data_IF_225971926083
#
_entry.id   IF_225971926083
#
_cell.length_a   1.000
_cell.length_b   1.000
_cell.length_c   1.000
_cell.angle_alpha   90.00
_cell.angle_beta   90.00
_cell.angle_gamma   90.00
#
_symmetry.space_group_name_H-M   'P 1'
#
loop_
_entity.id
_entity.type
_entity.pdbx_description
1 polymer ?
#
# COMPACT_ATOMS: atom_id res chain seq x y z
N UNK A 1 52.68 -0.44 66.72
CA UNK A 1 52.36 0.95 65.89
C UNK A 1 52.79 0.57 64.50
N UNK A 2 52.18 0.64 63.74
CA UNK A 2 51.04 1.17 63.14
C UNK A 2 50.54 0.56 61.87
N UNK A 3 49.44 -0.22 61.99
CA UNK A 3 48.86 -1.27 61.15
C UNK A 3 48.43 0.34 59.60
N UNK A 4 48.15 -0.39 58.41
CA UNK A 4 47.16 0.12 56.86
C UNK A 4 48.29 0.54 55.99
N UNK A 5 47.81 -0.08 54.84
CA UNK A 5 46.82 -0.68 54.38
C UNK A 5 47.32 -0.41 52.63
N UNK A 6 46.76 -1.78 51.78
CA UNK A 6 46.73 -1.46 50.52
C UNK A 6 45.65 -1.48 50.28
N UNK A 7 45.97 -0.15 49.48
CA UNK A 7 44.53 -0.12 48.20
C UNK A 7 44.55 -0.04 46.93
N UNK A 8 44.49 -1.59 46.29
CA UNK A 8 44.26 -1.54 44.90
C UNK A 8 43.16 -1.06 44.41
N UNK A 9 43.36 0.29 43.43
CA UNK A 9 41.93 0.84 42.98
C UNK A 9 42.06 0.28 41.88
N UNK A 10 40.81 -0.80 41.63
CA UNK A 10 40.46 -1.53 40.66
C UNK A 10 39.71 -0.53 39.97
N UNK A 11 40.09 0.55 38.67
CA UNK A 11 39.03 1.53 38.20
C UNK A 11 38.62 0.09 36.87
N UNK A 12 37.10 0.27 37.53
CA UNK A 12 36.08 -0.64 36.45
C UNK A 12 35.57 0.84 35.61
N UNK A 13 36.02 1.07 34.27
CA UNK A 13 35.61 1.22 33.21
C UNK A 13 34.15 1.23 32.66
N UNK A 14 33.47 1.60 33.52
CA UNK A 14 31.83 1.84 32.77
C UNK A 14 31.92 2.36 31.39
N UNK A 15 31.93 1.46 30.65
CA UNK A 15 31.78 2.18 28.72
C UNK A 15 30.21 2.25 28.97
N UNK A 16 29.62 3.21 29.35
CA UNK A 16 28.41 3.79 29.09
C UNK A 16 28.54 3.74 27.13
N UNK A 17 27.36 2.59 26.61
CA UNK A 17 27.12 2.69 25.49
C UNK A 17 26.35 4.09 24.80
N UNK A 18 26.60 5.15 24.61
CA UNK A 18 26.11 6.26 24.36
C UNK A 18 25.20 5.60 23.06
N UNK A 19 24.66 4.90 23.65
CA UNK A 19 22.92 4.98 22.38
C UNK A 19 22.93 6.41 21.91
N UNK A 20 22.80 6.53 20.48
CA UNK A 20 22.30 7.86 20.09
C UNK A 20 21.28 8.14 20.68
N UNK A 21 20.68 9.39 21.23
CA UNK A 21 19.54 9.93 21.83
C UNK A 21 18.68 9.71 21.08
N UNK A 22 17.57 8.52 21.69
CA UNK A 22 16.57 8.09 20.74
C UNK A 22 15.83 9.51 20.27
N UNK A 23 16.17 9.73 18.72
CA UNK A 23 15.09 10.83 17.91
C UNK A 23 13.85 10.77 18.96
N UNK A 24 13.55 11.65 19.25
CA UNK A 24 11.68 11.43 19.94
C UNK A 24 11.07 11.60 18.81
N UNK A 25 10.38 10.70 18.74
CA UNK A 25 9.44 10.05 17.74
C UNK A 25 8.42 11.14 17.38
N UNK A 26 8.95 11.52 16.10
CA UNK A 26 7.82 12.52 15.52
C UNK A 26 6.14 12.77 16.71
N UNK A 27 6.33 13.34 17.02
CA UNK A 27 4.51 14.54 16.74
C UNK A 27 3.69 13.58 15.25
N UNK A 28 2.71 13.20 15.74
CA UNK A 28 2.02 13.00 14.90
C UNK A 28 1.82 13.26 13.38
N UNK A 29 2.67 13.07 12.52
CA UNK A 29 2.53 12.95 11.13
C UNK A 29 1.33 12.57 10.46
N UNK A 30 1.22 14.23 9.45
CA UNK A 30 0.43 13.50 8.55
C UNK A 30 0.90 13.39 7.13
N UNK A 31 0.19 12.13 7.30
CA UNK A 31 0.69 10.99 5.60
C UNK A 31 0.22 11.96 4.75
N UNK A 32 -0.60 13.00 4.43
CA UNK A 32 -1.18 13.99 3.10
C UNK A 32 -0.36 14.73 3.15
N UNK A 33 0.17 14.87 2.03
CA UNK A 33 0.30 16.71 1.73
C UNK A 33 -0.51 17.28 1.00
N UNK A 34 -1.69 16.93 0.96
CA UNK A 34 -3.07 17.82 0.22
C UNK A 34 -3.29 19.43 -0.34
N UNK A 35 -2.31 19.89 0.41
CA UNK A 35 -2.40 21.43 0.63
C UNK A 35 -0.82 22.21 -0.26
N UNK A 36 -0.26 21.03 -0.88
CA UNK A 36 0.75 22.09 -1.56
C UNK A 36 1.03 21.67 -3.06
N UNK A 37 1.23 22.11 -3.84
CA UNK A 37 1.25 21.75 -5.45
C UNK A 37 2.18 20.59 -5.21
N UNK A 38 2.18 20.02 -6.30
CA UNK A 38 3.21 18.64 -6.80
C UNK A 38 3.88 17.52 -5.61
N UNK A 39 2.62 17.99 -4.34
CA UNK A 39 3.25 16.99 -3.52
C UNK A 39 2.60 15.46 -3.60
N UNK A 40 1.66 15.47 -4.80
CA UNK A 40 1.38 14.31 -5.67
C UNK A 40 2.06 13.85 -7.06
N UNK A 41 2.27 13.15 -7.35
CA UNK A 41 3.26 12.77 -8.30
C UNK A 41 2.72 11.48 -8.80
N UNK A 42 2.75 11.17 -10.46
CA UNK A 42 3.30 9.93 -10.88
C UNK A 42 3.77 8.75 -10.90
N UNK A 43 3.42 7.47 -10.13
CA UNK A 43 4.50 6.12 -10.17
C UNK A 43 5.29 6.36 -11.27
N UNK A 44 6.89 6.15 -10.68
CA UNK A 44 7.69 5.97 -11.40
C UNK A 44 8.25 6.93 -11.76
N UNK A 45 8.21 8.32 -11.32
CA UNK A 45 8.54 9.88 -11.68
C UNK A 45 8.80 11.08 -10.25
N UNK A 46 9.81 11.37 -10.65
CA UNK A 46 10.38 12.32 -9.03
C UNK A 46 9.23 13.80 -9.38
N UNK A 47 8.60 13.89 -10.47
CA UNK A 47 7.77 15.51 -10.69
C UNK A 47 6.81 15.30 -11.91
N UNK A 48 6.47 13.84 -12.40
CA UNK A 48 5.52 13.76 -13.14
C UNK A 48 4.20 14.37 -12.51
N UNK A 49 3.60 14.76 -13.25
CA UNK A 49 1.76 14.91 -12.54
C UNK A 49 1.37 14.99 -14.27
N UNK A 50 -0.39 15.15 -14.08
CA UNK A 50 -1.20 15.25 -14.33
C UNK A 50 -2.26 15.98 -13.95
N UNK A 51 -3.53 16.29 -14.54
CA UNK A 51 -4.54 16.60 -13.94
C UNK A 51 -4.78 15.82 -12.39
N UNK A 52 -5.25 15.03 -12.63
CA UNK A 52 -5.60 14.29 -11.67
C UNK A 52 -4.52 14.49 -9.89
N UNK A 53 -3.24 14.37 -10.40
CA UNK A 53 -2.38 14.39 -9.30
C UNK A 53 -2.34 16.29 -9.14
N UNK A 54 -2.27 17.22 -9.94
CA UNK A 54 -2.47 18.25 -9.69
C UNK A 54 -3.66 18.64 -8.60
N UNK A 55 -4.68 18.12 -8.70
CA UNK A 55 -5.79 18.43 -8.37
C UNK A 55 -5.48 17.48 -6.74
N UNK A 56 -5.14 16.22 -6.80
CA UNK A 56 -4.37 15.59 -5.51
C UNK A 56 -3.73 16.16 -4.85
N UNK A 57 -3.09 16.96 -4.98
CA UNK A 57 -2.11 17.55 -4.81
C UNK A 57 -2.13 19.36 -3.52
N UNK A 58 -3.89 19.55 -3.98
CA UNK A 58 -4.53 21.11 -3.36
C UNK A 58 -5.75 20.55 -2.79
N UNK A 59 -6.36 19.61 -2.68
CA UNK A 59 -7.76 19.08 -3.26
C UNK A 59 -8.46 18.85 -1.89
N UNK A 60 -7.49 18.70 -0.52
CA UNK A 60 -8.21 18.05 0.69
C UNK A 60 -9.21 17.83 0.69
N UNK A 61 -8.89 16.39 0.23
CA UNK A 61 -10.56 15.21 0.38
C UNK A 61 -10.04 14.37 1.18
N UNK A 62 -11.10 13.15 1.37
CA UNK A 62 -10.70 12.32 2.48
C UNK A 62 -10.15 11.17 2.31
N UNK A 63 -9.62 10.92 3.15
CA UNK A 63 -9.12 9.31 3.26
C UNK A 63 -9.68 8.32 4.00
N UNK A 64 -10.24 7.05 3.62
CA UNK A 64 -10.99 6.22 4.73
C UNK A 64 -10.02 5.09 4.45
N UNK A 65 -10.58 3.86 5.10
CA UNK A 65 -10.10 2.72 5.30
C UNK A 65 -8.28 2.88 5.23
N UNK A 66 -7.75 3.29 6.24
CA UNK A 66 -6.17 3.62 5.79
C UNK A 66 -5.40 2.27 6.09
N UNK A 67 -4.40 1.98 5.48
CA UNK A 67 -3.59 0.45 5.69
C UNK A 67 -2.20 0.96 6.14
N UNK A 68 -1.21 0.30 6.57
CA UNK A 68 0.64 0.58 6.35
C UNK A 68 1.27 -0.83 6.69
N UNK A 69 2.45 -0.56 6.06
CA UNK A 69 3.18 -1.68 5.89
C UNK A 69 4.50 -1.16 6.33
N UNK A 70 5.69 -1.37 7.59
CA UNK A 70 7.31 -1.12 7.39
C UNK A 70 7.64 -2.28 6.46
N UNK A 71 8.86 -1.87 6.11
CA UNK A 71 9.77 -2.52 5.03
C UNK A 71 10.67 -3.73 6.28
N UNK A 72 10.81 -5.12 6.18
CA UNK A 72 11.32 -5.74 7.45
C UNK A 72 12.91 -5.61 6.81
N UNK A 73 12.99 -5.49 5.98
CA UNK A 73 14.84 -5.11 5.36
C UNK A 73 15.03 -3.58 6.00
N UNK A 74 14.52 -2.99 5.67
CA UNK A 74 15.00 -1.29 5.99
C UNK A 74 13.36 -0.41 6.49
N UNK A 75 13.54 -0.30 7.82
CA UNK A 75 12.53 0.06 9.10
C UNK A 75 12.32 1.53 9.06
N UNK A 76 13.15 2.02 8.10
CA UNK A 76 12.75 3.45 7.79
C UNK A 76 11.89 3.91 6.53
N UNK A 77 11.65 2.81 5.83
CA UNK A 77 10.72 2.63 4.61
C UNK A 77 9.39 2.24 5.30
N UNK A 78 8.57 2.95 4.99
CA UNK A 78 6.99 2.46 5.07
C UNK A 78 6.32 3.22 4.49
N UNK A 79 5.28 2.47 4.05
CA UNK A 79 4.45 2.54 2.71
C UNK A 79 2.96 2.62 3.88
N UNK A 80 1.74 3.32 3.62
CA UNK A 80 0.62 3.61 3.71
C UNK A 80 -0.31 3.84 2.35
N UNK A 81 -1.74 3.30 2.55
CA UNK A 81 -2.67 3.32 1.93
C UNK A 81 -3.62 3.57 2.25
N UNK A 82 -4.86 4.31 1.27
CA UNK A 82 -5.87 4.57 1.94
C UNK A 82 -7.01 4.49 0.43
N UNK A 83 -8.17 4.66 0.58
CA UNK A 83 -9.63 4.91 -0.28
C UNK A 83 -9.18 6.80 -0.55
N UNK A 84 -8.59 7.15 -1.35
CA UNK A 84 -7.99 8.58 -1.28
C UNK A 84 -9.15 8.98 -2.73
N UNK A 85 -10.01 10.17 -1.88
CA UNK A 85 -11.38 10.48 -2.44
C UNK A 85 -10.51 11.93 -3.36
N UNK A 86 -8.95 12.13 -3.37
CA UNK A 86 -8.50 13.24 -3.68
C UNK A 86 -8.40 13.28 -5.83
N UNK A 87 -8.85 11.99 -6.22
CA UNK A 87 -9.37 11.54 -7.73
C UNK A 87 -10.50 11.52 -7.97
N UNK A 88 -11.34 11.74 -7.26
CA UNK A 88 -12.73 12.14 -7.28
C UNK A 88 -13.16 13.49 -8.08
N UNK A 89 -12.11 14.66 -7.77
CA UNK A 89 -12.50 15.72 -8.23
C UNK A 89 -11.99 15.69 -9.88
N UNK A 90 -11.16 15.08 -10.83
CA UNK A 90 -11.15 14.86 -11.81
C UNK A 90 -11.55 13.53 -12.14
N UNK A 91 -11.59 12.28 -11.59
CA UNK A 91 -12.09 11.05 -12.26
C UNK A 91 -13.40 10.84 -11.48
N UNK A 92 -14.32 11.65 -10.98
CA UNK A 92 -15.68 11.84 -10.41
C UNK A 92 -15.66 10.33 -8.98
N UNK A 93 -14.42 10.03 -8.96
CA UNK A 93 -14.69 8.65 -8.13
C UNK A 93 -13.69 8.23 -7.36
N UNK A 94 -13.61 7.61 -5.83
CA UNK A 94 -12.35 7.64 -5.67
C UNK A 94 -11.23 5.94 -5.94
N UNK A 95 -9.91 6.21 -5.73
CA UNK A 95 -9.04 5.31 -6.42
C UNK A 95 -7.93 5.72 -4.75
N UNK A 96 -7.26 3.84 -5.38
CA UNK A 96 -6.41 3.53 -4.10
C UNK A 96 -5.00 4.38 -3.68
N UNK A 97 -5.09 5.21 -2.93
CA UNK A 97 -3.88 5.82 -2.57
C UNK A 97 -2.49 5.19 -2.19
N UNK A 98 -1.42 5.58 -2.74
CA UNK A 98 -0.12 5.10 -2.38
C UNK A 98 0.87 5.84 -1.77
N UNK A 99 1.25 5.68 -0.54
CA UNK A 99 2.72 6.63 0.04
C UNK A 99 3.44 6.20 0.75
N UNK A 100 4.52 6.83 0.52
CA UNK A 100 5.67 6.31 1.17
C UNK A 100 6.43 7.14 1.50
N UNK A 101 7.09 6.67 2.60
CA UNK A 101 8.19 7.50 3.60
C UNK A 101 9.51 6.66 3.33
N UNK A 102 10.52 7.01 3.87
CA UNK A 102 11.98 6.62 3.68
C UNK A 102 12.57 7.20 4.85
N UNK A 103 11.90 8.02 5.45
CA UNK A 103 12.86 8.45 6.69
C UNK A 103 11.58 7.79 8.19
N UNK A 104 11.03 7.15 8.22
CA UNK A 104 10.38 6.30 9.67
C UNK A 104 9.18 6.99 9.59
N UNK A 105 8.59 7.60 8.60
CA UNK A 105 7.25 8.31 8.48
C UNK A 105 7.20 10.00 9.03
N UNK A 106 8.56 10.53 8.72
CA UNK A 106 8.22 11.79 8.61
C UNK A 106 8.07 12.79 7.54
N UNK A 107 8.60 12.16 6.52
CA UNK A 107 8.04 12.76 5.49
C UNK A 107 7.51 11.66 4.13
N UNK A 108 6.68 12.11 3.43
CA UNK A 108 5.92 11.35 2.32
C UNK A 108 5.90 11.64 1.19
N UNK A 109 6.32 10.62 -0.19
CA UNK A 109 5.32 10.85 -1.20
C UNK A 109 4.44 10.25 -1.65
N UNK A 110 3.64 10.95 -2.46
CA UNK A 110 2.50 10.77 -2.75
C UNK A 110 2.02 10.36 -4.28
N UNK A 111 1.45 9.31 -4.48
CA UNK A 111 0.66 8.96 -5.54
C UNK A 111 -0.40 8.52 -5.89
N UNK A 112 -1.06 7.81 -6.85
CA UNK A 112 -2.42 6.96 -7.02
C UNK A 112 -1.79 5.50 -7.07
N UNK A 113 -2.32 4.55 -6.74
CA UNK A 113 -1.60 3.38 -7.71
C UNK A 113 -2.37 3.48 -9.00
N UNK A 114 -0.80 2.84 -9.85
CA UNK A 114 -1.09 2.94 -11.50
C UNK A 114 -2.69 2.74 -12.08
N UNK A 115 -3.22 3.28 -12.73
CA UNK A 115 -4.34 2.61 -14.02
C UNK A 115 -5.64 3.31 -13.49
N UNK A 116 -5.98 4.33 -12.79
CA UNK A 116 -6.81 5.39 -12.80
C UNK A 116 -7.54 5.33 -14.30
N UNK A 117 -8.78 6.33 -14.01
CA UNK A 117 -9.46 6.54 -15.33
C UNK A 117 -8.67 7.23 -16.24
N UNK A 118 -8.24 8.66 -15.53
CA UNK A 118 -7.14 9.44 -16.82
C UNK A 118 -5.73 9.23 -16.64
N UNK A 119 -5.33 7.96 -16.24
CA UNK A 119 -4.11 8.06 -15.94
C UNK A 119 -2.91 7.40 -17.49
N UNK A 120 -2.36 8.08 -17.83
CA UNK A 120 -2.11 8.09 -19.59
C UNK A 120 -0.64 8.39 -19.37
N UNK A 121 0.23 7.88 -18.00
CA UNK A 121 1.33 7.37 -17.63
C UNK A 121 1.97 5.67 -18.77
N UNK A 122 2.79 5.82 -18.55
CA UNK A 122 3.04 4.08 -19.22
C UNK A 122 2.83 3.09 -18.08
N UNK A 123 2.73 3.47 -16.80
CA UNK A 123 2.50 2.42 -15.78
C UNK A 123 1.15 2.79 -15.66
N UNK A 124 0.17 3.50 -16.04
CA UNK A 124 -1.36 3.44 -16.01
C UNK A 124 -1.70 2.97 -17.00
N UNK A 125 -1.13 3.36 -18.24
CA UNK A 125 -1.80 2.11 -19.35
C UNK A 125 -1.30 1.04 -19.67
N UNK A 126 -0.37 0.39 -18.88
CA UNK A 126 -0.04 -1.10 -18.77
C UNK A 126 -0.84 -1.94 -17.56
N UNK A 127 -1.09 -1.10 -16.58
CA UNK A 127 -1.96 -1.91 -15.57
C UNK A 127 -3.41 -2.38 -16.32
N UNK A 128 -3.68 -3.86 -15.88
CA UNK A 128 -4.77 -4.06 -16.34
C UNK A 128 -6.48 -3.35 -15.65
N UNK A 129 -6.06 -2.93 -14.58
CA UNK A 129 -7.63 -1.90 -14.41
C UNK A 129 -7.81 -0.77 -15.05
N UNK A 130 -6.96 0.11 -16.01
CA UNK A 130 -6.93 0.97 -16.61
C UNK A 130 -8.52 1.01 -17.77
N UNK A 131 -9.03 1.98 -18.08
CA UNK A 131 -9.97 1.52 -18.63
C UNK A 131 -11.16 0.25 -18.14
N UNK A 132 -11.42 -0.06 -16.93
CA UNK A 132 -12.06 -1.53 -16.90
C UNK A 132 -12.79 -0.65 -15.42
N UNK A 133 -12.44 -0.01 -14.72
CA UNK A 133 -13.43 0.53 -13.53
C UNK A 133 -12.79 1.97 -13.48
N UNK A 134 -13.87 2.78 -12.60
CA UNK A 134 -13.88 3.84 -12.12
C UNK A 134 -13.60 4.40 -10.59
N UNK A 135 -13.36 3.06 -9.91
CA UNK A 135 -13.46 3.49 -8.61
C UNK A 135 -12.51 1.95 -8.02
N UNK A 136 -11.47 2.77 -7.13
CA UNK A 136 -10.67 1.78 -6.77
C UNK A 136 -10.33 1.87 -5.21
N UNK A 137 -9.99 0.99 -4.02
CA UNK A 137 -10.22 1.17 -2.74
C UNK A 137 -9.75 -0.29 -2.33
N UNK A 138 -10.04 -0.19 -0.76
CA UNK A 138 -10.19 -1.15 0.18
C UNK A 138 -8.40 -1.73 0.08
N UNK A 139 -7.23 -1.12 0.28
CA UNK A 139 -5.55 -1.53 0.75
C UNK A 139 -5.26 -1.99 1.43
N UNK A 140 -4.61 -3.33 0.95
CA UNK A 140 -3.92 -4.16 2.00
C UNK A 140 -2.83 -4.66 1.65
N UNK A 141 -1.53 -4.45 2.51
CA UNK A 141 -0.29 -4.28 1.74
C UNK A 141 0.87 -5.21 2.60
N UNK A 142 1.44 -5.68 2.19
CA UNK A 142 2.83 -6.76 3.05
C UNK A 142 4.00 -6.51 2.14
N UNK A 143 5.60 -6.24 2.84
CA UNK A 143 6.92 -6.68 2.14
C UNK A 143 7.11 -8.07 2.18
N UNK A 144 7.59 -8.34 0.89
CA UNK A 144 9.09 -10.02 1.16
C UNK A 144 10.18 -9.20 1.77
N UNK A 145 10.86 -10.48 2.20
CA UNK A 145 12.16 -10.48 2.48
C UNK A 145 13.13 -9.99 1.79
N UNK A 146 12.65 -9.77 0.28
CA UNK A 146 13.79 -9.06 -0.65
C UNK A 146 13.15 -7.65 -0.97
N UNK A 147 12.50 -6.92 -0.07
CA UNK A 147 11.96 -5.68 -0.04
C UNK A 147 11.28 -4.86 -1.19
N UNK A 148 10.66 -6.37 -1.36
CA UNK A 148 9.13 -6.33 -2.74
C UNK A 148 7.55 -5.95 -2.10
N UNK A 149 7.21 -4.84 -2.11
CA UNK A 149 5.70 -4.38 -1.75
C UNK A 149 5.01 -4.97 -2.64
N UNK A 150 3.61 -5.99 -1.75
CA UNK A 150 2.51 -6.58 -2.17
C UNK A 150 1.65 -5.70 -1.55
N UNK A 151 0.98 -4.81 -2.77
CA UNK A 151 -0.49 -3.94 -2.26
C UNK A 151 -1.58 -4.24 -2.92
N UNK A 152 -2.25 -5.33 -2.72
CA UNK A 152 -4.03 -5.85 -2.71
C UNK A 152 -4.86 -4.40 -2.88
N UNK A 153 -5.73 -4.36 -4.05
CA UNK A 153 -6.91 -3.51 -3.61
C UNK A 153 -8.16 -4.09 -4.69
N UNK A 154 -9.36 -3.51 -4.49
CA UNK A 154 -10.59 -3.65 -5.34
C UNK A 154 -10.56 -2.56 -6.44
N UNK A 155 -10.45 -3.00 -7.69
CA UNK A 155 -11.28 -2.52 -8.39
C UNK A 155 -12.60 -2.70 -9.07
N UNK A 156 -13.51 -1.60 -9.07
CA UNK A 156 -14.88 -1.67 -9.18
C UNK A 156 -15.66 -0.67 -9.93
N UNK A 157 -17.01 -0.90 -10.80
CA UNK A 157 -17.84 0.21 -11.30
C UNK A 157 -18.98 0.37 -9.96
N UNK A 158 -19.30 1.47 -9.44
CA UNK A 158 -20.99 1.82 -8.99
C UNK A 158 -21.83 2.06 -10.20
N UNK A 159 -21.64 2.29 -11.28
CA UNK A 159 -22.15 2.21 -12.20
C UNK A 159 -22.46 1.27 -13.39
N UNK A 160 -23.36 1.10 -14.53
CA UNK A 160 -23.13 0.41 -15.10
C UNK A 160 -22.21 -0.32 -15.99
N UNK A 161 -21.44 -1.19 -16.48
CA UNK A 161 -22.04 -2.29 -15.74
C UNK A 161 -21.40 -2.50 -13.80
N UNK A 162 -22.06 -3.22 -13.66
CA UNK A 162 -21.79 -2.90 -11.93
C UNK A 162 -21.07 -4.26 -12.01
N UNK A 163 -19.28 -4.18 -11.24
CA UNK A 163 -18.65 -5.18 -11.15
C UNK A 163 -17.14 -4.74 -10.19
N UNK A 164 -16.66 -6.06 -9.11
CA UNK A 164 -15.59 -5.34 -8.49
C UNK A 164 -14.68 -6.94 -8.55
N UNK A 165 -13.76 -6.57 -8.69
CA UNK A 165 -12.41 -7.10 -8.72
C UNK A 165 -11.49 -7.04 -7.87
N UNK A 166 -10.85 -8.30 -7.40
CA UNK A 166 -9.28 -8.22 -6.45
C UNK A 166 -8.48 -7.80 -7.23
N UNK A 167 -7.26 -7.43 -6.98
CA UNK A 167 -5.91 -7.52 -7.64
C UNK A 167 -5.09 -6.86 -6.79
N UNK A 168 -3.42 -7.32 -7.34
CA UNK A 168 -2.05 -7.09 -6.56
C UNK A 168 -1.29 -6.22 -7.19
N UNK A 169 -1.09 -5.11 -6.68
CA UNK A 169 -0.09 -3.69 -7.45
C UNK A 169 1.56 -4.85 -6.95
N UNK A 170 2.50 -5.14 -7.32
CA UNK A 170 3.70 -4.75 -6.86
C UNK A 170 4.75 -3.42 -7.51
N UNK A 171 5.11 -3.47 -6.57
CA UNK A 171 6.33 -2.73 -6.18
C UNK A 171 7.57 -3.16 -5.81
N UNK A 172 8.91 -3.29 -6.75
CA UNK A 172 10.10 -3.21 -5.99
C UNK A 172 11.03 -1.89 -5.17
N UNK A 173 12.23 -2.06 -5.18
CA UNK A 173 13.18 -1.66 -4.75
C UNK A 173 12.57 -0.61 -3.21
N UNK A 174 12.08 -1.29 -2.41
CA UNK A 174 11.68 -1.12 -1.14
C UNK A 174 10.42 0.01 -1.37
N UNK A 175 9.36 -0.69 -2.41
CA UNK A 175 8.52 0.20 -2.73
C UNK A 175 8.14 1.97 -3.68
N UNK A 176 9.68 1.89 -3.95
CA UNK A 176 9.77 3.06 -4.41
C UNK A 176 9.46 3.40 -6.09
N UNK A 177 9.03 1.33 -7.05
CA UNK A 177 9.17 1.45 -8.19
C UNK A 177 8.20 0.47 -8.09
N UNK A 178 7.26 1.03 -8.80
CA UNK A 178 5.48 0.53 -9.04
C UNK A 178 6.43 -0.67 -10.44
N UNK A 179 5.96 -2.40 -10.30
CA UNK A 179 6.86 -3.34 -11.19
C UNK A 179 5.61 -3.24 -12.67
N UNK A 180 4.39 -4.22 -11.75
CA UNK A 180 3.08 -4.20 -12.46
C UNK A 180 1.63 -4.24 -11.45
N UNK A 181 0.48 -4.48 -12.53
CA UNK A 181 -1.19 -5.13 -11.71
C UNK A 181 -1.21 -7.02 -11.92
N UNK A 182 -1.88 -7.48 -11.24
CA UNK A 182 -2.24 -8.69 -11.27
C UNK A 182 -3.68 -8.63 -10.89
N UNK A 183 -4.13 -9.08 -11.62
CA UNK A 183 -5.75 -9.61 -11.57
C UNK A 183 -5.62 -11.02 -10.74
N UNK A 184 -5.95 -11.03 -9.44
CA UNK A 184 -6.53 -12.25 -8.21
C UNK A 184 -7.82 -12.84 -9.01
N UNK A 185 -8.86 -12.16 -8.76
CA UNK A 185 -10.50 -12.47 -8.82
C UNK A 185 -11.19 -11.86 -9.81
N UNK A 186 -12.00 -11.82 -11.00
CA UNK A 186 -12.72 -11.08 -11.30
C UNK A 186 -14.43 -11.56 -10.31
N UNK A 187 -15.02 -10.05 -10.73
CA UNK A 187 -15.92 -10.32 -10.35
C UNK A 187 -17.53 -10.66 -11.45
N UNK A 188 -18.22 -11.10 -11.46
CA UNK A 188 -19.22 -10.90 -12.42
C UNK A 188 -20.03 -9.40 -12.87
N UNK A 189 -19.92 -9.07 -13.68
CA UNK A 189 -20.42 -7.68 -14.47
C UNK A 189 -22.26 -8.06 -14.38
N UNK A 190 -22.71 -6.88 -14.11
CA UNK A 190 -24.27 -6.89 -13.35
C UNK A 190 -25.09 -5.48 -13.59
N UNK A 191 -26.40 -5.72 -14.30
CA UNK A 191 -26.89 -4.33 -14.55
C UNK A 191 -28.03 -3.73 -13.38
N UNK A 192 -27.36 -4.75 -12.13
CA UNK A 192 -28.12 -4.16 -11.10
C UNK A 192 -27.03 -4.13 -10.04
N UNK A 193 -27.31 -3.95 -8.98
CA UNK A 193 -26.24 -3.85 -7.72
C UNK A 193 -26.63 -4.54 -7.26
N UNK A 194 -25.85 -5.83 -6.74
CA UNK A 194 -25.85 -7.16 -6.35
C UNK A 194 -25.99 -8.12 -7.21
N UNK A 195 -26.59 -7.99 -8.51
CA UNK A 195 -26.86 -9.05 -9.31
C UNK A 195 -25.99 -9.93 -10.03
N UNK A 196 -24.64 -9.20 -9.97
CA UNK A 196 -22.92 -9.71 -9.91
C UNK A 196 -22.32 -10.66 -8.93
N UNK A 197 -21.33 -11.70 -9.14
CA UNK A 197 -20.55 -11.62 -7.77
C UNK A 197 -19.35 -10.66 -7.50
N UNK A 198 -19.42 -9.91 -6.54
CA UNK A 198 -18.46 -8.45 -6.06
C UNK A 198 -17.09 -9.17 -4.89
N UNK A 199 -15.99 -9.14 -5.35
CA UNK A 199 -15.38 -9.42 -4.31
C UNK A 199 -14.54 -7.92 -3.91
N UNK A 200 -14.88 -8.63 -2.43
CA UNK A 200 -14.02 -7.33 -1.55
C UNK A 200 -14.05 -7.07 0.03
N UNK A 201 -13.44 -6.65 0.76
CA UNK A 201 -12.39 -7.18 1.88
C UNK A 201 -11.00 -7.81 1.77
N UNK A 202 -10.31 -7.51 0.87
CA UNK A 202 -9.21 -8.41 0.52
C UNK A 202 -8.64 -7.94 1.80
N UNK A 203 -7.40 -9.12 1.92
CA UNK A 203 -5.87 -8.76 2.61
C UNK A 203 -5.19 -9.63 2.53
N UNK A 204 -3.94 -9.03 2.30
CA UNK A 204 -2.55 -9.70 1.77
C UNK A 204 -1.18 -9.77 2.76
N UNK A 205 -0.84 -10.96 2.73
CA UNK A 205 0.68 -11.42 3.53
C UNK A 205 1.39 -11.98 2.47
N UNK A 206 2.96 -11.48 2.64
CA UNK A 206 3.90 -12.13 2.17
C UNK A 206 4.53 -13.06 3.05
N UNK A 207 5.31 -14.10 2.79
CA UNK A 207 5.55 -14.92 3.79
C UNK A 207 7.42 -14.50 3.96
N UNK A 208 7.58 -13.54 5.15
CA UNK A 208 8.70 -13.03 5.17
C UNK A 208 9.83 -14.25 6.47
N UNK A 209 9.53 -15.85 6.48
CA UNK A 209 9.66 -16.63 6.88
C UNK A 209 11.00 -17.30 6.32
N UNK A 210 12.34 -17.86 6.95
CA UNK A 210 13.07 -18.71 6.23
C UNK A 210 12.53 -20.06 5.64
N UNK A 211 11.07 -20.23 5.84
CA UNK A 211 10.68 -21.81 5.50
C UNK A 211 10.39 -22.43 4.04
N UNK A 212 9.87 -23.18 3.91
CA UNK A 212 9.53 -23.94 2.42
C UNK A 212 8.51 -22.93 1.70
N UNK A 213 7.87 -22.11 2.54
CA UNK A 213 7.10 -21.01 1.69
C UNK A 213 8.07 -19.36 1.97
N UNK A 214 9.07 -19.22 2.01
CA UNK A 214 9.38 -17.92 2.11
C UNK A 214 9.00 -17.26 0.79
N UNK A 215 8.61 -15.85 0.83
CA UNK A 215 8.24 -15.31 -0.41
C UNK A 215 6.93 -15.42 -1.09
N UNK A 216 6.28 -16.59 -0.83
CA UNK A 216 4.67 -17.20 -1.00
C UNK A 216 3.82 -15.46 -0.78
N UNK A 217 2.97 -15.13 -1.05
CA UNK A 217 2.35 -14.32 -1.18
C UNK A 217 0.84 -14.67 -0.92
N UNK A 218 0.25 -14.37 -0.20
CA UNK A 218 -1.18 -14.98 0.59
C UNK A 218 -2.16 -13.94 0.50
N UNK A 219 -3.49 -14.26 -0.49
CA UNK A 219 -4.25 -13.24 -1.02
C UNK A 219 -5.76 -13.78 -0.49
N UNK A 220 -6.71 -13.19 0.44
CA UNK A 220 -7.97 -13.52 0.94
C UNK A 220 -8.92 -12.80 0.62
N UNK A 221 -9.89 -12.56 0.45
CA UNK A 221 -11.14 -11.80 0.28
C UNK A 221 -12.65 -12.70 0.16
N UNK A 222 -13.79 -11.69 0.57
CA UNK A 222 -14.80 -11.88 0.35
C UNK A 222 -15.58 -11.72 -0.64
N UNK A 223 -15.98 -12.75 -1.38
CA UNK A 223 -17.07 -13.08 -2.22
C UNK A 223 -18.54 -12.93 -1.82
N UNK A 224 -18.72 -11.86 -2.48
CA UNK A 224 -20.51 -11.18 -1.82
C UNK A 224 -21.36 -11.68 -3.49
N UNK A 225 -22.32 -12.58 -3.17
CA UNK A 225 -23.31 -12.78 -3.95
C UNK A 225 -24.75 -11.99 -4.24
N UNK A 226 -24.93 -11.21 -3.38
CA UNK A 226 -25.86 -10.06 -3.60
C UNK A 226 -27.58 -10.74 -3.35
N UNK A 227 -27.92 -10.32 -4.42
CA UNK A 227 -28.79 -11.21 -4.54
C UNK A 227 -29.53 -12.30 -5.55
N UNK A 228 -28.12 -12.99 -5.64
CA UNK A 228 -28.57 -14.45 -5.85
C UNK A 228 -28.07 -15.22 -4.78
N UNK A 229 -29.20 -16.49 -4.76
CA UNK A 229 -29.05 -17.47 -3.72
C UNK A 229 -28.25 -18.01 -3.09
N UNK A 230 -26.91 -17.56 -3.39
CA UNK A 230 -25.68 -17.97 -2.85
C UNK A 230 -24.68 -16.91 -1.30
N UNK A 231 -24.82 -17.93 -0.63
CA UNK A 231 -23.51 -17.68 0.70
C UNK A 231 -22.24 -16.66 0.20
N UNK A 232 -22.27 -16.07 1.07
CA UNK A 232 -21.61 -14.78 0.78
C UNK A 232 -20.34 -16.32 1.04
N UNK A 233 -18.83 -16.20 1.00
CA UNK A 233 -17.96 -17.02 0.84
C UNK A 233 -16.69 -16.14 1.36
N UNK A 234 -15.60 -16.42 2.02
CA UNK A 234 -13.87 -16.21 1.66
C UNK A 234 -13.32 -17.11 0.71
N UNK A 235 -12.69 -16.33 0.39
CA UNK A 235 -11.91 -17.05 -1.00
C UNK A 235 -10.60 -16.64 -0.63
N UNK A 236 -9.32 -17.70 -1.13
CA UNK A 236 -7.98 -17.63 -1.19
C UNK A 236 -7.39 -18.11 -2.59
N UNK A 237 -6.21 -17.45 -2.54
CA UNK A 237 -5.49 -17.49 -3.79
C UNK A 237 -3.71 -17.26 -2.71
N UNK A 238 -2.55 -17.83 -3.94
CA UNK A 238 -1.75 -17.71 -3.26
C UNK A 238 -0.30 -17.69 -4.58
N UNK A 239 0.39 -16.82 -4.46
CA UNK A 239 1.59 -16.56 -5.98
C UNK A 239 2.85 -17.19 -4.88
N UNK A 240 3.22 -18.50 -5.66
CA UNK A 240 4.80 -18.71 -5.80
C UNK A 240 5.35 -17.81 -6.65
N UNK A 241 5.51 -17.14 -7.29
CA UNK A 241 6.50 -16.36 -8.35
C UNK A 241 6.41 -15.16 -7.89
N UNK A 242 6.39 -14.34 -6.91
CA UNK A 242 6.38 -13.25 -6.31
C UNK A 242 5.49 -12.45 -7.01
N UNK A 243 4.02 -12.51 -7.21
CA UNK A 243 2.96 -12.02 -7.35
C UNK A 243 2.99 -11.41 -9.01
N UNK A 244 3.47 -12.87 -10.19
CA UNK A 244 3.47 -12.83 -11.24
C UNK A 244 2.41 -13.36 -11.87
N UNK A 245 1.98 -14.26 -10.53
CA UNK A 245 0.74 -15.20 -10.94
C UNK A 245 -0.37 -15.77 -9.61
N UNK A 246 -1.51 -15.65 -9.24
CA UNK A 246 -2.36 -16.21 -8.21
C UNK A 246 -3.14 -16.85 -8.24
#
# INVERSE_FOLDING_TARGET
MRRRALFSLVALALVVALAPPAQAVPTESKVTGDDTAGSYVLANTTDGSDETMARCSEGRRQQNEPTVAVDPTDTDVVIAGSNDYCAAIVNNEVWAGYYRSTDGGATWSLSLVPGYPDDTSDAGESSPVHGTCGASGDPTQSFDDDGNLFYAFICFNRAKPINGGVYVAKYADHGATYDRTVLVKRGSPSGLFGAGLFQDKINLTADQTDGEFAGNVYTAWSQYHGLQSGNNAVLFARSTDHGVSY
#
